data_IF_940201140172
#
_entry.id   IF_940201140172
#
_cell.length_a   1.000
_cell.length_b   1.000
_cell.length_c   1.000
_cell.angle_alpha   90.00
_cell.angle_beta   90.00
_cell.angle_gamma   90.00
#
_symmetry.space_group_name_H-M   'P 1'
#
loop_
_entity.id
_entity.type
_entity.pdbx_description
1 polymer ?
#
# COMPACT_ATOMS: atom_id res chain seq x y z
N UNK A 1 20.29 -9.80 -6.84
CA UNK A 1 19.56 -9.13 -6.00
C UNK A 1 18.55 -8.51 -6.86
N UNK A 2 17.04 -8.47 -5.96
CA UNK A 2 15.83 -7.57 -6.88
C UNK A 2 15.70 -6.53 -6.34
N UNK A 3 15.51 -5.75 -7.10
CA UNK A 3 14.91 -4.01 -6.50
C UNK A 3 13.87 -3.92 -5.06
N UNK A 4 12.97 -5.24 -5.13
CA UNK A 4 12.31 -5.69 -4.11
C UNK A 4 12.79 -5.61 -2.80
N UNK A 5 14.20 -6.01 -2.95
CA UNK A 5 15.05 -6.44 -1.56
C UNK A 5 15.17 -4.98 -1.06
N UNK A 6 15.92 -3.76 -1.93
CA UNK A 6 15.98 -2.62 -1.44
C UNK A 6 15.17 -1.89 -0.85
N UNK A 7 13.83 -1.96 -1.72
CA UNK A 7 12.66 -1.00 -0.54
C UNK A 7 12.14 -1.85 0.59
N UNK A 8 12.45 -2.96 0.35
CA UNK A 8 12.00 -3.40 1.99
C UNK A 8 13.07 -2.91 2.77
N UNK A 9 14.38 -3.08 2.78
CA UNK A 9 15.48 -2.53 3.65
C UNK A 9 15.01 -0.87 3.64
N UNK A 10 14.53 -0.33 3.08
CA UNK A 10 14.57 1.08 3.22
C UNK A 10 13.64 1.16 3.79
N UNK A 11 12.22 1.05 3.48
CA UNK A 11 10.81 1.33 4.17
C UNK A 11 11.46 0.58 5.81
N UNK A 12 11.84 -0.56 5.98
CA UNK A 12 12.07 -1.04 7.46
C UNK A 12 13.58 -1.06 8.36
N UNK A 13 14.40 -0.07 7.42
CA UNK A 13 15.57 1.26 7.99
C UNK A 13 16.48 -0.67 8.49
N UNK A 14 16.18 -1.92 7.77
CA UNK A 14 16.85 -3.51 7.58
C UNK A 14 18.33 -3.32 7.06
N UNK A 15 19.06 -1.97 7.37
CA UNK A 15 20.22 -2.20 6.75
C UNK A 15 21.40 -1.18 8.38
N UNK A 16 22.29 -1.22 8.09
CA UNK A 16 23.36 -0.11 9.14
C UNK A 16 23.18 1.86 8.68
N UNK A 17 22.10 1.28 9.54
CA UNK A 17 21.83 3.34 9.72
C UNK A 17 22.96 4.56 10.36
N UNK A 18 23.89 3.17 11.03
CA UNK A 18 25.01 4.45 11.51
C UNK A 18 25.57 4.83 10.29
N UNK A 19 26.16 6.46 10.97
CA UNK A 19 27.31 7.23 9.68
C UNK A 19 26.88 6.67 8.62
N UNK A 20 25.43 7.51 7.87
CA UNK A 20 25.42 7.12 6.84
C UNK A 20 25.76 8.38 5.83
N UNK A 21 26.03 8.13 4.79
CA UNK A 21 27.49 9.21 3.76
C UNK A 21 26.54 9.50 2.64
N UNK A 22 26.44 9.94 1.97
CA UNK A 22 26.17 9.76 0.37
C UNK A 22 27.62 9.63 -0.08
N UNK A 23 28.10 8.77 -1.66
CA UNK A 23 28.65 8.68 -2.18
C UNK A 23 30.17 9.61 -2.37
N UNK A 24 29.32 11.07 -2.35
CA UNK A 24 30.19 12.03 -2.13
C UNK A 24 30.85 12.30 -0.78
N UNK A 25 30.33 11.89 0.38
CA UNK A 25 31.12 11.84 1.63
C UNK A 25 30.35 12.91 2.29
N UNK A 26 29.02 13.46 2.09
CA UNK A 26 27.85 14.10 2.91
C UNK A 26 27.16 13.27 3.82
N UNK A 27 27.09 13.92 4.94
CA UNK A 27 26.27 12.63 6.21
C UNK A 27 24.64 12.89 5.66
N UNK A 28 24.51 11.90 6.45
CA UNK A 28 22.69 11.64 5.94
C UNK A 28 22.15 10.95 7.21
N UNK A 29 21.09 12.02 7.37
CA UNK A 29 20.03 11.62 8.45
C UNK A 29 18.59 11.15 7.93
N UNK A 30 18.11 10.34 8.15
CA UNK A 30 16.79 9.46 7.67
C UNK A 30 15.98 10.15 8.84
N UNK A 31 15.58 11.01 8.68
CA UNK A 31 14.11 11.81 9.67
C UNK A 31 12.64 10.72 9.14
N UNK A 32 12.20 10.56 7.94
CA UNK A 32 11.35 9.98 7.16
C UNK A 32 11.58 9.05 5.88
N UNK A 33 11.88 7.94 5.83
CA UNK A 33 11.99 7.27 4.19
C UNK A 33 10.78 7.65 3.69
N UNK A 34 9.85 7.99 3.70
CA UNK A 34 8.95 8.16 2.58
C UNK A 34 7.96 7.23 2.59
N UNK A 35 6.85 7.70 2.24
CA UNK A 35 5.69 6.41 1.46
C UNK A 35 6.03 5.62 0.63
N UNK A 36 5.80 4.20 0.77
CA UNK A 36 5.80 3.21 -0.98
C UNK A 36 4.54 3.95 -1.92
N UNK A 37 5.25 4.14 -3.28
CA UNK A 37 4.85 4.64 -4.40
C UNK A 37 4.13 2.99 -4.78
N UNK A 38 3.16 2.98 -4.93
CA UNK A 38 2.93 1.61 -5.99
C UNK A 38 1.82 1.59 -7.67
N UNK A 39 2.56 2.95 -8.06
CA UNK A 39 2.11 3.77 -9.01
C UNK A 39 3.46 4.05 -10.09
N UNK A 40 3.08 4.76 -11.45
CA UNK A 40 4.42 5.52 -11.80
C UNK A 40 4.63 6.02 -11.59
N UNK A 41 6.10 6.93 -11.37
CA UNK A 41 7.52 7.79 -10.78
C UNK A 41 7.98 7.17 -9.93
N UNK A 42 8.78 8.00 -8.66
CA UNK A 42 9.30 7.54 -7.87
C UNK A 42 9.11 6.31 -6.86
N UNK A 43 10.12 5.79 -6.22
CA UNK A 43 9.59 4.76 -5.75
C UNK A 43 9.14 4.90 -4.13
N UNK A 44 9.66 6.09 -3.70
CA UNK A 44 9.06 6.53 -2.32
C UNK A 44 9.05 7.86 -2.76
N UNK A 45 7.69 8.06 -2.25
CA UNK A 45 7.35 10.08 -1.81
C UNK A 45 7.25 10.81 -0.54
N UNK A 46 7.64 11.66 -0.73
CA UNK A 46 7.61 12.48 0.83
C UNK A 46 8.78 12.24 1.54
N UNK A 47 9.70 11.40 1.43
CA UNK A 47 10.56 11.42 2.36
C UNK A 47 11.20 12.89 2.80
N UNK A 48 11.78 12.53 4.19
CA UNK A 48 12.32 13.59 4.92
C UNK A 48 13.80 13.03 5.32
N UNK A 49 15.24 13.92 4.52
CA UNK A 49 16.20 13.85 5.05
C UNK A 49 17.10 14.20 4.96
N UNK A 50 17.81 14.52 5.98
CA UNK A 50 19.03 15.52 5.92
C UNK A 50 19.70 15.21 5.37
N UNK A 51 20.92 15.80 4.39
CA UNK A 51 21.72 15.84 3.81
C UNK A 51 22.74 16.92 3.78
N UNK A 52 24.26 16.66 4.34
CA UNK A 52 24.92 17.70 5.06
C UNK A 52 24.25 18.50 5.77
N UNK A 53 23.58 20.23 5.81
CA UNK A 53 23.18 21.06 6.35
C UNK A 53 21.69 20.95 6.13
N UNK A 54 21.52 20.34 4.97
CA UNK A 54 20.23 21.01 4.05
C UNK A 54 19.05 19.62 5.00
N UNK A 55 17.62 19.69 5.20
CA UNK A 55 17.12 18.79 5.13
C UNK A 55 16.12 19.35 3.88
N UNK A 56 16.20 18.32 3.43
CA UNK A 56 15.16 17.89 1.91
C UNK A 56 14.16 16.94 2.66
N UNK A 57 12.88 17.73 1.31
CA UNK A 57 11.76 17.25 1.31
C UNK A 57 11.64 16.48 0.04
N UNK A 58 11.56 15.54 -0.45
CA UNK A 58 10.85 14.89 -1.78
C UNK A 58 10.98 13.90 -1.98
N UNK A 59 10.97 13.01 -2.93
CA UNK A 59 11.34 11.37 -3.14
C UNK A 59 12.26 10.68 -3.08
N UNK A 60 12.16 9.84 -2.94
CA UNK A 60 13.91 8.52 -3.03
C UNK A 60 12.93 7.62 -3.90
N UNK A 61 14.28 7.51 -5.03
CA UNK A 61 14.35 6.64 -6.06
C UNK A 61 15.45 5.47 -5.60
N UNK A 62 15.50 4.24 -5.90
CA UNK A 62 15.91 3.24 -5.69
C UNK A 62 16.13 2.19 -7.02
N UNK A 63 17.24 1.63 -7.01
CA UNK A 63 18.11 1.08 -8.17
C UNK A 63 19.33 0.06 -7.67
N UNK A 64 19.20 -0.77 -8.33
CA UNK A 64 20.50 -1.95 -8.07
C UNK A 64 21.97 -1.02 -7.96
N UNK A 65 22.05 -0.67 -9.78
CA UNK A 65 22.75 -0.26 -10.32
C UNK A 65 22.40 1.62 -10.70
N UNK A 66 23.79 2.04 -10.33
CA UNK A 66 22.89 3.65 -10.61
C UNK A 66 22.83 3.88 -12.06
N UNK A 67 23.34 3.31 -12.52
CA UNK A 67 23.03 3.49 -14.07
C UNK A 67 22.11 3.05 -14.85
N UNK A 68 21.04 2.10 -14.00
CA UNK A 68 19.91 1.91 -14.44
C UNK A 68 18.68 3.41 -14.62
N UNK A 69 19.59 4.84 -13.75
CA UNK A 69 18.43 5.77 -13.76
C UNK A 69 18.12 6.14 -15.28
N UNK A 70 19.57 5.82 -16.19
CA UNK A 70 19.77 6.35 -17.71
C UNK A 70 19.08 5.31 -18.19
N UNK A 71 19.21 4.19 -18.59
CA UNK A 71 18.28 2.52 -18.88
C UNK A 71 17.01 2.98 -18.72
N UNK A 72 16.28 3.53 -17.47
CA UNK A 72 14.63 3.89 -17.50
C UNK A 72 14.42 5.21 -17.92
N UNK A 73 15.67 6.08 -18.82
CA UNK A 73 15.09 7.02 -18.84
C UNK A 73 14.46 8.30 -18.00
N UNK A 74 14.65 8.22 -16.66
CA UNK A 74 14.39 9.04 -15.46
C UNK A 74 14.61 10.54 -15.53
N UNK A 75 15.80 10.72 -16.25
CA UNK A 75 17.00 11.87 -16.35
C UNK A 75 15.31 12.53 -17.46
N UNK A 76 14.98 12.26 -18.01
CA UNK A 76 13.98 13.29 -19.05
C UNK A 76 12.55 12.95 -18.75
N UNK A 77 12.46 12.15 -17.48
CA UNK A 77 11.04 12.68 -17.02
C UNK A 77 10.77 13.02 -15.51
N UNK A 78 9.55 14.64 -16.39
CA UNK A 78 9.69 15.62 -15.06
C UNK A 78 9.56 14.79 -13.65
N UNK A 79 8.65 13.42 -13.22
CA UNK A 79 8.28 12.90 -11.98
C UNK A 79 9.05 12.86 -11.30
N UNK A 80 10.68 12.71 -12.14
CA UNK A 80 12.00 12.30 -11.29
C UNK A 80 12.82 13.42 -11.00
N UNK A 81 11.93 15.21 -11.23
CA UNK A 81 13.02 15.99 -10.81
C UNK A 81 12.85 16.80 -9.02
N UNK A 82 11.69 15.74 -8.74
CA UNK A 82 11.60 15.97 -7.11
C UNK A 82 12.19 14.58 -6.29
N UNK A 83 13.27 13.98 -6.85
CA UNK A 83 13.93 12.87 -6.18
C UNK A 83 15.36 13.58 -5.66
N UNK A 84 15.22 13.83 -4.17
CA UNK A 84 16.34 13.69 -3.66
C UNK A 84 17.39 13.33 -2.81
N UNK A 85 17.55 11.75 -2.66
CA UNK A 85 18.25 11.20 -2.68
C UNK A 85 18.06 9.94 -3.82
N UNK A 86 19.09 9.09 -4.25
CA UNK A 86 18.98 7.86 -5.36
C UNK A 86 19.85 6.97 -4.24
N UNK A 87 18.77 5.98 -4.16
CA UNK A 87 19.52 4.44 -2.90
C UNK A 87 19.58 3.61 -4.23
N UNK A 88 20.98 3.31 -4.09
CA UNK A 88 21.43 1.95 -5.22
C UNK A 88 22.12 1.24 -3.90
N UNK A 89 22.01 -0.43 -4.29
CA UNK A 89 23.03 -1.18 -3.95
C UNK A 89 24.82 -1.19 -4.33
N UNK A 90 24.81 -0.40 -5.88
CA UNK A 90 26.10 -0.13 -6.11
C UNK A 90 25.71 1.12 -7.09
N UNK A 91 26.77 2.13 -6.37
CA UNK A 91 27.13 3.14 -7.79
C UNK A 91 27.71 3.20 -8.56
N UNK A 92 27.44 2.59 -9.64
CA UNK A 92 28.65 2.39 -11.03
C UNK A 92 28.66 3.50 -11.70
N UNK A 93 28.13 4.78 -11.45
CA UNK A 93 28.32 5.82 -12.34
C UNK A 93 27.07 7.18 -11.74
N UNK A 94 28.14 8.37 -11.63
CA UNK A 94 26.94 9.72 -11.30
C UNK A 94 26.07 10.21 -11.95
N UNK A 95 24.60 9.79 -11.14
CA UNK A 95 23.26 10.16 -11.86
C UNK A 95 23.20 11.64 -11.49
N UNK A 96 22.27 12.00 -12.43
CA UNK A 96 21.82 13.71 -12.49
C UNK A 96 20.64 13.89 -12.84
N UNK A 97 20.00 14.96 -12.67
CA UNK A 97 19.09 15.62 -12.90
C UNK A 97 19.17 16.40 -14.03
N UNK A 98 17.55 16.29 -14.52
CA UNK A 98 17.65 17.51 -15.90
C UNK A 98 18.59 18.79 -15.91
N UNK A 99 18.29 19.46 -14.91
CA UNK A 99 19.00 20.84 -14.74
C UNK A 99 20.77 20.61 -14.37
N UNK A 100 21.31 19.27 -14.65
CA UNK A 100 23.10 19.08 -14.68
C UNK A 100 23.01 18.68 -13.12
N UNK A 101 22.20 19.31 -12.09
CA UNK A 101 23.11 18.67 -10.81
C UNK A 101 22.97 17.31 -10.45
N UNK A 102 23.79 16.98 -9.73
CA UNK A 102 24.21 15.30 -9.31
C UNK A 102 22.96 14.94 -8.22
N UNK A 103 22.37 14.34 -8.45
CA UNK A 103 21.50 13.66 -7.38
C UNK A 103 22.48 13.01 -6.28
N UNK A 104 21.94 13.38 -5.21
CA UNK A 104 23.17 12.78 -3.86
C UNK A 104 22.33 10.88 -3.77
N UNK A 105 23.21 10.21 -3.85
CA UNK A 105 23.31 8.32 -3.77
C UNK A 105 23.83 8.61 -2.49
N UNK A 106 22.89 7.14 -2.25
CA UNK A 106 23.52 6.53 -0.74
C UNK A 106 23.70 4.99 -1.41
N UNK A 107 24.80 4.61 -1.18
CA UNK A 107 25.09 2.98 -1.76
C UNK A 107 25.22 2.24 -0.09
N UNK A 108 24.06 1.29 -0.77
CA UNK A 108 23.97 0.15 0.48
C UNK A 108 24.59 -0.89 0.73
N UNK A 109 25.72 -0.94 -0.23
CA UNK A 109 26.57 -2.38 -0.14
C UNK A 109 27.58 -2.57 0.99
N UNK A 110 27.76 -3.64 1.18
CA UNK A 110 27.99 -3.59 2.87
C UNK A 110 27.28 -3.24 3.90
N UNK A 111 26.08 -2.03 4.11
CA UNK A 111 25.43 -1.83 5.11
C UNK A 111 24.23 -3.07 5.27
N UNK A 112 23.90 -4.13 4.26
CA UNK A 112 22.77 -4.90 4.17
C UNK A 112 23.45 -6.41 4.70
N UNK A 113 22.77 -6.85 5.75
CA UNK A 113 23.56 -8.19 6.81
C UNK A 113 23.24 -9.25 5.60
N UNK A 114 24.43 -9.87 5.39
CA UNK A 114 24.07 -10.82 4.32
C UNK A 114 22.98 -12.12 4.56
N UNK A 115 22.83 -11.78 6.51
CA UNK A 115 21.60 -12.95 6.76
C UNK A 115 20.34 -12.58 6.17
N UNK A 116 19.96 -11.68 6.21
CA UNK A 116 18.68 -10.45 5.97
C UNK A 116 18.62 -10.73 4.29
N UNK A 117 19.84 -10.22 3.44
CA UNK A 117 19.69 -10.87 1.91
C UNK A 117 19.42 -12.44 1.51
N UNK A 118 20.23 -13.01 1.95
CA UNK A 118 19.85 -14.58 2.43
C UNK A 118 18.83 -15.09 2.59
N UNK A 119 17.73 -14.48 4.22
CA UNK A 119 16.86 -15.12 4.36
C UNK A 119 15.55 -14.19 3.36
N UNK A 120 16.05 -13.65 3.01
CA UNK A 120 15.37 -12.47 1.72
C UNK A 120 15.15 -13.58 0.82
N UNK A 121 15.87 -13.90 -0.21
CA UNK A 121 16.10 -14.85 -1.18
C UNK A 121 15.06 -16.09 -0.85
N UNK A 122 15.83 -16.66 0.21
CA UNK A 122 15.29 -18.30 0.61
C UNK A 122 13.43 -18.01 0.65
N UNK A 123 13.28 -16.44 0.95
CA UNK A 123 11.46 -16.46 1.40
C UNK A 123 11.03 -16.33 -0.13
N UNK A 124 11.71 -15.69 -1.32
CA UNK A 124 10.73 -15.14 -2.08
C UNK A 124 11.50 -15.83 -3.48
N UNK A 125 12.25 -16.98 -3.50
CA UNK A 125 12.04 -18.11 -4.44
C UNK A 125 12.05 -19.04 -3.74
N UNK A 126 10.92 -19.27 -2.80
CA UNK A 126 10.73 -20.67 -2.23
C UNK A 126 8.89 -20.60 -3.15
N UNK A 127 9.01 -22.21 -2.90
CA UNK A 127 7.77 -23.13 -4.18
C UNK A 127 6.76 -22.71 -3.04
N UNK A 128 6.63 -22.65 -2.18
CA UNK A 128 5.35 -22.71 -1.51
C UNK A 128 4.69 -21.11 -1.34
N UNK A 129 3.16 -21.65 -1.57
CA UNK A 129 2.03 -20.44 -1.36
C UNK A 129 2.25 -19.60 -0.36
N UNK A 130 2.65 -19.80 1.00
CA UNK A 130 3.06 -19.15 2.15
C UNK A 130 4.99 -19.30 2.53
N UNK A 131 5.44 -18.35 2.01
CA UNK A 131 7.03 -18.14 2.21
C UNK A 131 7.66 -19.06 3.53
N UNK A 132 6.82 -18.51 4.29
CA UNK A 132 7.03 -19.02 5.67
C UNK A 132 6.66 -19.83 6.13
N UNK A 133 5.45 -20.84 5.46
CA UNK A 133 4.59 -21.71 5.91
C UNK A 133 5.75 -22.73 7.15
N UNK A 134 6.62 -22.90 6.76
CA UNK A 134 7.41 -24.31 7.20
C UNK A 134 7.67 -23.90 9.06
N UNK A 135 7.89 -22.78 9.07
CA UNK A 135 7.96 -21.80 10.54
C UNK A 135 6.44 -22.53 11.62
N UNK A 136 5.57 -22.37 10.92
CA UNK A 136 4.25 -22.31 11.38
C UNK A 136 4.24 -24.13 12.58
N UNK A 137 5.20 -24.83 12.24
CA UNK A 137 4.86 -26.16 12.83
C UNK A 137 5.97 -26.20 13.43
N UNK A 138 6.57 -25.16 13.86
CA UNK A 138 7.82 -25.05 14.86
C UNK A 138 7.32 -24.93 16.15
N UNK A 139 5.81 -24.02 16.11
CA UNK A 139 5.42 -23.52 17.04
C UNK A 139 4.40 -24.38 17.88
N UNK A 140 4.38 -25.19 18.75
CA UNK A 140 3.91 -25.87 19.88
C UNK A 140 2.14 -25.92 19.57
N UNK A 141 1.78 -26.86 18.97
CA UNK A 141 0.85 -27.23 18.95
C UNK A 141 -0.47 -26.34 19.89
N UNK A 142 -0.13 -26.85 21.18
CA UNK A 142 -0.64 -25.69 22.17
C UNK A 142 -1.00 -24.10 22.18
N UNK A 143 0.01 -23.90 21.42
CA UNK A 143 0.16 -22.82 21.14
C UNK A 143 -0.46 -21.88 20.33
N UNK A 144 -0.44 -23.00 19.00
CA UNK A 144 -1.28 -22.78 17.76
C UNK A 144 -2.52 -22.33 17.78
N UNK A 145 -3.43 -23.68 18.49
CA UNK A 145 -4.75 -23.72 19.25
C UNK A 145 -4.90 -22.56 20.10
N UNK A 146 -4.55 -22.25 20.90
CA UNK A 146 -5.13 -20.98 21.66
C UNK A 146 -4.92 -19.90 20.88
N UNK A 147 -3.59 -19.52 20.09
CA UNK A 147 -3.75 -18.41 19.24
C UNK A 147 -5.29 -18.16 17.85
N UNK A 148 -5.53 -19.79 17.18
CA UNK A 148 -6.18 -20.00 16.44
C UNK A 148 -7.68 -19.56 16.99
N UNK A 149 -8.07 -19.97 18.55
CA UNK A 149 -9.33 -19.68 19.17
C UNK A 149 -9.43 -18.18 19.42
N UNK A 150 -8.51 -17.53 20.18
CA UNK A 150 -8.21 -16.04 19.97
C UNK A 150 -8.49 -15.38 19.02
N UNK A 151 -7.92 -15.53 17.99
CA UNK A 151 -7.85 -14.90 16.53
C UNK A 151 -9.49 -14.96 15.94
N UNK A 152 -9.95 -16.60 16.20
CA UNK A 152 -11.61 -16.80 15.57
C UNK A 152 -12.52 -15.60 16.52
N UNK A 153 -12.40 -15.62 18.03
CA UNK A 153 -12.58 -14.57 18.38
C UNK A 153 -13.16 -13.19 18.24
N UNK A 154 -11.62 -12.63 18.01
CA UNK A 154 -11.46 -11.40 17.56
C UNK A 154 -12.31 -11.10 16.74
N UNK A 155 -11.50 -12.14 15.65
CA UNK A 155 -12.83 -12.19 14.34
C UNK A 155 -14.20 -11.79 14.38
N UNK A 156 -14.72 -12.64 15.09
CA UNK A 156 -16.05 -12.48 15.70
C UNK A 156 -16.64 -11.12 16.17
N UNK A 157 -15.67 -10.63 17.00
CA UNK A 157 -15.78 -8.83 17.82
C UNK A 157 -15.95 -7.74 17.02
N UNK A 158 -15.30 -7.97 16.02
CA UNK A 158 -14.51 -7.19 14.72
C UNK A 158 -15.67 -6.99 14.26
N UNK A 159 -16.53 -8.62 13.45
CA UNK A 159 -17.45 -8.12 12.69
C UNK A 159 -18.91 -7.71 13.21
N UNK A 160 -19.30 -8.29 14.71
CA UNK A 160 -20.14 -7.74 14.98
C UNK A 160 -20.04 -6.38 15.98
N UNK A 161 -18.74 -5.37 15.92
CA UNK A 161 -19.23 -4.27 16.44
C UNK A 161 -19.27 -3.61 15.21
N UNK A 162 -18.73 -4.13 13.91
CA UNK A 162 -19.49 -3.47 12.66
C UNK A 162 -20.77 -3.18 12.53
N UNK A 163 -21.55 -4.19 12.83
CA UNK A 163 -23.11 -4.66 12.99
C UNK A 163 -23.54 -3.89 13.76
N UNK A 164 -22.86 -3.71 15.66
CA UNK A 164 -23.22 -3.03 16.42
C UNK A 164 -23.16 -1.46 15.91
N UNK A 165 -22.50 -0.95 15.58
CA UNK A 165 -22.17 0.33 15.18
C UNK A 165 -23.38 0.78 13.79
N UNK A 166 -23.19 0.36 13.15
CA UNK A 166 -24.24 0.11 12.01
C UNK A 166 -25.74 0.35 12.27
N UNK A 167 -26.04 -0.26 12.97
CA UNK A 167 -27.61 -0.47 13.82
C UNK A 167 -28.12 0.39 14.64
N UNK A 168 -26.73 1.25 15.38
CA UNK A 168 -26.94 2.38 15.84
C UNK A 168 -27.16 3.50 15.37
N UNK A 169 -26.60 3.62 13.98
CA UNK A 169 -26.68 4.58 13.07
C UNK A 169 -27.88 4.87 12.21
N UNK A 170 -28.45 3.61 11.93
CA UNK A 170 -29.94 3.08 11.62
C UNK A 170 -31.09 2.86 13.17
N UNK A 171 -30.78 3.58 14.06
CA UNK A 171 -30.94 3.95 14.91
C UNK A 171 -32.13 2.66 15.47
N UNK A 172 -31.29 1.57 15.57
CA UNK A 172 -31.93 0.07 15.71
C UNK A 172 -32.98 -0.96 14.72
N UNK A 173 -32.90 -0.20 13.72
CA UNK A 173 -33.36 -1.07 12.60
C UNK A 173 -32.46 -2.07 12.06
N UNK A 174 -32.89 -3.01 12.29
CA UNK A 174 -32.57 -4.74 11.67
C UNK A 174 -32.75 -4.53 10.32
N UNK A 175 -33.68 -4.74 9.89
CA UNK A 175 -34.16 -4.26 8.20
C UNK A 175 -32.88 -3.01 7.47
N UNK A 176 -33.48 -2.40 7.86
CA UNK A 176 -32.00 -1.37 6.81
C UNK A 176 -30.47 -1.55 7.36
N UNK A 177 -30.21 -2.04 8.61
CA UNK A 177 -29.10 -2.72 8.44
C UNK A 177 -28.88 -3.99 7.86
N UNK A 178 -29.25 -5.11 8.10
CA UNK A 178 -29.25 -6.20 7.08
C UNK A 178 -29.09 -5.27 5.47
N UNK A 179 -30.23 -4.90 5.28
CA UNK A 179 -30.05 -4.71 3.50
C UNK A 179 -28.88 -3.95 3.49
N UNK A 180 -28.46 -3.33 3.92
CA UNK A 180 -26.85 -2.39 4.34
C UNK A 180 -25.92 -3.38 3.91
N UNK A 181 -25.75 -4.38 5.00
CA UNK A 181 -24.93 -5.39 5.10
C UNK A 181 -24.73 -6.24 3.55
N UNK A 182 -25.87 -6.61 3.38
CA UNK A 182 -26.33 -7.48 2.37
C UNK A 182 -25.81 -6.69 0.73
N UNK A 183 -26.15 -5.25 0.41
CA UNK A 183 -26.08 -4.95 -0.63
C UNK A 183 -24.01 -4.69 -0.34
N UNK A 184 -23.82 -4.40 0.63
CA UNK A 184 -22.23 -4.41 0.60
C UNK A 184 -21.31 -5.73 0.27
N UNK A 185 -22.28 -6.39 0.51
CA UNK A 185 -21.35 -7.89 0.64
C UNK A 185 -21.76 -8.64 -1.30
N UNK A 186 -22.47 -7.65 -1.67
CA UNK A 186 -22.68 -8.05 -3.62
C UNK A 186 -21.76 -7.08 -3.87
N UNK A 187 -21.12 -6.31 -3.58
CA UNK A 187 -20.32 -5.51 -4.04
C UNK A 187 -18.80 -6.06 -4.22
N UNK A 188 -18.66 -7.12 -3.28
CA UNK A 188 -17.10 -8.53 -3.49
C UNK A 188 -16.42 -7.22 -3.06
N UNK A 189 -14.68 -7.60 -3.41
CA UNK A 189 -13.68 -6.65 -3.13
C UNK A 189 -13.61 -5.05 -3.55
N UNK A 190 -14.27 -5.06 -5.35
CA UNK A 190 -14.09 -3.88 -5.53
C UNK A 190 -14.97 -3.08 -5.22
N UNK A 191 -16.48 -3.23 -5.17
CA UNK A 191 -17.43 -2.61 -5.28
C UNK A 191 -18.23 -2.61 -3.73
N UNK A 192 -17.83 -3.25 -2.57
CA UNK A 192 -18.36 -2.99 -1.16
C UNK A 192 -19.13 -1.74 -0.87
N UNK A 193 -17.55 -0.71 -1.00
CA UNK A 193 -17.83 0.41 -0.44
C UNK A 193 -18.57 1.44 -1.36
N UNK A 194 -18.78 1.35 -2.71
CA UNK A 194 -20.01 1.78 -3.38
C UNK A 194 -21.59 1.50 -3.37
N UNK A 195 -21.35 -0.07 -3.02
CA UNK A 195 -22.27 -0.86 -2.22
C UNK A 195 -22.97 -0.47 -1.44
N UNK A 196 -22.44 -0.36 -0.29
CA UNK A 196 -22.77 0.23 0.79
C UNK A 196 -23.24 1.72 0.89
N UNK A 197 -22.62 2.18 0.20
CA UNK A 197 -23.30 3.85 0.14
C UNK A 197 -24.09 3.91 -0.52
N UNK A 198 -24.93 3.39 -1.84
CA UNK A 198 -25.93 2.83 -2.60
C UNK A 198 -27.03 2.98 -1.55
N UNK A 199 -26.37 1.82 -0.75
CA UNK A 199 -27.86 1.06 0.44
C UNK A 199 -28.23 2.21 1.15
N UNK A 200 -27.22 2.89 2.08
CA UNK A 200 -27.33 3.96 2.76
C UNK A 200 -28.36 5.01 2.43
N UNK A 201 -27.65 5.24 0.91
CA UNK A 201 -28.55 6.75 0.40
C UNK A 201 -29.64 6.25 -0.27
N UNK A 202 -30.61 5.21 -0.34
CA UNK A 202 -31.60 4.39 -0.52
C UNK A 202 -32.44 3.34 0.95
N UNK A 203 -32.48 4.32 1.66
CA UNK A 203 -32.82 3.49 2.42
C UNK A 203 -34.43 2.28 1.93
N UNK A 204 -34.50 1.02 2.70
CA UNK A 204 -35.13 -0.10 2.50
C UNK A 204 -36.69 0.20 2.62
N UNK A 205 -37.64 1.00 3.04
CA UNK A 205 -38.53 1.42 3.05
C UNK A 205 -38.83 1.83 1.69
N UNK A 206 -37.88 2.44 1.20
CA UNK A 206 -38.47 3.28 -0.13
C UNK A 206 -38.57 2.54 -1.15
N UNK A 207 -37.91 1.41 -1.28
CA UNK A 207 -37.63 0.30 -1.94
C UNK A 207 -38.53 -0.55 -1.93
N UNK A 208 -39.35 -1.12 -0.61
CA UNK A 208 -40.62 -1.88 -0.49
C UNK A 208 -42.10 -0.61 -0.74
N UNK A 209 -41.66 0.59 -0.79
CA UNK A 209 -42.92 0.99 -1.09
C UNK A 209 -43.03 1.10 -3.18
N UNK A 210 -42.11 0.53 -3.58
CA UNK A 210 -41.83 0.38 -5.18
C UNK A 210 -41.78 -1.10 -5.53
N UNK A 211 -41.84 -1.90 -4.64
CA UNK A 211 -41.63 -3.56 -4.54
C UNK A 211 -42.50 -4.54 -5.53
N UNK A 212 -43.92 -3.88 -6.15
CA UNK A 212 -44.61 -4.40 -7.44
C UNK A 212 -44.27 -3.66 -8.45
N UNK A 213 -43.04 -2.51 -8.56
CA UNK A 213 -42.90 -1.87 -9.95
C UNK A 213 -41.34 -2.40 -10.05
N UNK A 214 -40.43 -3.31 -10.89
CA UNK A 214 -39.16 -3.22 -10.63
C UNK A 214 -39.15 -2.53 -11.61
N UNK A 215 -39.43 -1.47 -12.59
CA UNK A 215 -38.66 -0.42 -13.20
C UNK A 215 -38.55 0.20 -12.87
N UNK A 216 -39.16 1.33 -11.19
CA UNK A 216 -38.60 2.14 -10.39
C UNK A 216 -37.65 1.80 -9.51
N UNK A 217 -37.72 0.30 -9.22
CA UNK A 217 -36.79 0.08 -8.45
C UNK A 217 -35.34 0.29 -9.39
N UNK A 218 -35.54 -0.49 -10.25
CA UNK A 218 -33.99 0.26 -11.52
C UNK A 218 -33.86 1.53 -11.49
N UNK A 219 -34.68 2.42 -11.87
CA UNK A 219 -34.58 3.48 -11.75
C UNK A 219 -34.03 4.02 -10.60
N UNK A 220 -34.81 3.89 -9.16
CA UNK A 220 -34.07 4.13 -8.43
C UNK A 220 -32.79 3.52 -7.85
N UNK A 221 -32.07 3.13 -7.91
CA UNK A 221 -31.10 2.06 -7.82
C UNK A 221 -29.83 2.74 -9.13
N UNK A 222 -29.94 2.70 -10.40
CA UNK A 222 -29.88 3.44 -11.26
C UNK A 222 -29.27 4.70 -11.09
N UNK A 223 -30.29 5.77 -10.45
CA UNK A 223 -29.81 6.96 -10.58
C UNK A 223 -29.08 7.07 -9.34
N UNK A 224 -29.38 6.75 -8.04
CA UNK A 224 -28.73 6.98 -6.99
C UNK A 224 -27.37 6.29 -7.22
N UNK A 225 -26.98 5.72 -7.86
CA UNK A 225 -25.64 5.44 -8.27
C UNK A 225 -24.62 6.07 -9.44
N UNK A 226 -25.93 6.99 -9.92
CA UNK A 226 -25.43 8.24 -10.85
C UNK A 226 -25.20 7.70 -12.28
N UNK A 227 -25.31 6.08 -12.67
CA UNK A 227 -25.88 5.48 -13.56
C UNK A 227 -26.41 6.12 -15.20
N UNK A 228 -27.43 6.93 -14.23
CA UNK A 228 -28.58 7.81 -15.48
C UNK A 228 -28.10 9.34 -15.83
N UNK A 229 -26.53 9.78 -15.44
CA UNK A 229 -26.28 11.03 -15.67
C UNK A 229 -25.96 11.32 -17.13
N UNK A 230 -25.54 10.24 -18.16
CA UNK A 230 -25.34 10.56 -19.45
C UNK A 230 -26.59 10.57 -20.64
N UNK A 231 -25.95 11.06 -21.61
CA UNK A 231 -26.84 11.10 -22.66
C UNK A 231 -26.94 9.36 -23.36
N UNK A 232 -27.80 8.50 -23.26
CA UNK A 232 -28.53 7.24 -23.67
C UNK A 232 -29.01 7.22 -25.02
N UNK A 233 -27.97 6.90 -25.96
CA UNK A 233 -28.73 6.67 -27.37
C UNK A 233 -29.33 5.06 -27.20
N UNK A 234 -30.65 4.88 -28.16
CA UNK A 234 -31.47 3.83 -28.29
C UNK A 234 -30.93 2.66 -29.23
#
# INVERSE_FOLDING_TARGET
>A
MKEDLLHYVWRHKQFDVANLQTTTGETIEIHDAGLPNANAGPDFLNAKIRIGETLWAGNVEMHLHASEWMTHKHHDDPAYNNVILHVVLTEDAPVFRAGGERIPCLELRGRISAKLSKTYLKLIHNAHWIPCEYHFFRVPEITRNLWLDRLLVERIEQKTGAVECRLEQNKGSWEDTFYQFLAKNFGVKINAEPFDALARSLPLTILAKHKSRPFQIEALLFGQSGLLEGDFED
#
